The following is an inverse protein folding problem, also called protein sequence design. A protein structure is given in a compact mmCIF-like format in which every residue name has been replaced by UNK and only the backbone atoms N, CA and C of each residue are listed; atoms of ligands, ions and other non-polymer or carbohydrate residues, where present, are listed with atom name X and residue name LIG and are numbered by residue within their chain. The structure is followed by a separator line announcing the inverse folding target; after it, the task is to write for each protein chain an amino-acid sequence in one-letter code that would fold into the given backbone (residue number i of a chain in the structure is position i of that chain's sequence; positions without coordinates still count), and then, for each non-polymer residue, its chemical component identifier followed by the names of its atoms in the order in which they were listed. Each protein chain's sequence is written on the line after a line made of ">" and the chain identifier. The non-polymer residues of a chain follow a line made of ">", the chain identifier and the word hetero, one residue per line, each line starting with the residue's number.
data_IF_829155360135
#
_entry.id   IF_829155360135
#
_cell.length_a   1.000
_cell.length_b   1.000
_cell.length_c   1.000
_cell.angle_alpha   90.00
_cell.angle_beta   90.00
_cell.angle_gamma   90.00
#
_symmetry.space_group_name_H-M   'P 1'
#
loop_
_entity.id
_entity.type
_entity.pdbx_description
1 polymer ?
#
# COMPACT_ATOMS: atom_id res chain seq x y z
N UNK A 1 -11.37 -67.60 -6.61
CA UNK A 1 -12.36 -67.82 -7.72
C UNK A 1 -13.53 -67.15 -8.00
N UNK A 2 -13.80 -65.64 -8.41
CA UNK A 2 -14.95 -65.38 -8.51
C UNK A 2 -14.64 -64.31 -10.19
N UNK A 3 -15.26 -64.79 -11.34
CA UNK A 3 -15.19 -63.64 -12.82
C UNK A 3 -15.95 -63.15 -13.05
N UNK A 4 -14.73 -62.17 -13.61
CA UNK A 4 -15.12 -61.49 -15.33
C UNK A 4 -16.56 -61.20 -14.84
N UNK A 5 -17.44 -60.26 -15.43
CA UNK A 5 -16.60 -58.35 -16.46
C UNK A 5 -18.03 -57.65 -16.69
N UNK A 6 -17.66 -56.82 -17.63
CA UNK A 6 -18.30 -56.12 -18.31
C UNK A 6 -19.09 -54.59 -18.09
N UNK A 7 -18.98 -53.59 -18.31
CA UNK A 7 -18.44 -52.93 -19.38
C UNK A 7 -18.61 -51.30 -19.41
N UNK A 8 -17.86 -50.57 -20.44
CA UNK A 8 -18.46 -49.57 -21.17
C UNK A 8 -17.72 -47.99 -20.35
N UNK A 9 -17.43 -47.08 -20.94
CA UNK A 9 -16.80 -46.54 -22.19
C UNK A 9 -15.96 -45.34 -22.26
N UNK A 10 -15.22 -44.69 -23.25
CA UNK A 10 -14.27 -45.36 -24.16
C UNK A 10 -13.33 -44.31 -24.91
N UNK A 11 -11.69 -44.43 -25.31
CA UNK A 11 -10.80 -43.97 -25.50
C UNK A 11 -10.24 -42.67 -25.76
N UNK A 12 -9.29 -42.38 -26.78
CA UNK A 12 -8.56 -42.48 -27.73
C UNK A 12 -7.25 -42.73 -28.05
N UNK A 13 -6.51 -43.21 -28.91
CA UNK A 13 -5.60 -42.71 -29.34
C UNK A 13 -5.11 -42.83 -30.56
N UNK A 14 -4.14 -41.91 -31.03
CA UNK A 14 -3.76 -41.31 -32.69
C UNK A 14 -2.93 -43.09 -32.89
N UNK A 15 -2.33 -43.29 -34.40
CA UNK A 15 -1.92 -42.10 -35.46
C UNK A 15 -2.80 -42.22 -36.74
N UNK A 16 -2.36 -41.43 -38.11
CA UNK A 16 -0.94 -41.98 -38.30
C UNK A 16 -0.38 -40.55 -39.41
N UNK A 17 0.93 -40.71 -39.85
CA UNK A 17 1.28 -39.68 -40.89
C UNK A 17 1.23 -39.81 -42.50
N UNK A 18 1.79 -39.12 -42.90
CA UNK A 18 2.08 -38.76 -44.96
C UNK A 18 2.99 -37.79 -44.83
N UNK A 19 3.22 -37.84 -46.39
CA UNK A 19 4.61 -37.67 -46.32
C UNK A 19 4.54 -36.44 -47.83
N UNK A 20 5.66 -35.60 -48.11
CA UNK A 20 6.20 -34.99 -48.84
C UNK A 20 7.00 -33.60 -48.26
N UNK A 21 8.73 -33.47 -48.47
CA UNK A 21 9.32 -33.50 -49.80
C UNK A 21 9.05 -33.05 -50.84
N UNK A 22 10.07 -32.03 -50.79
CA UNK A 22 10.43 -30.77 -51.96
C UNK A 22 11.77 -30.02 -51.64
N UNK A 23 13.04 -30.50 -52.14
CA UNK A 23 14.43 -29.76 -52.35
C UNK A 23 14.71 -28.39 -52.16
N UNK A 24 15.62 -27.76 -51.88
CA UNK A 24 16.08 -26.80 -51.55
C UNK A 24 17.53 -26.65 -52.34
N UNK A 25 17.94 -25.70 -52.95
CA UNK A 25 19.27 -25.65 -54.21
C UNK A 25 20.02 -24.56 -53.34
N UNK A 26 21.43 -24.86 -53.65
CA UNK A 26 22.14 -23.64 -53.16
C UNK A 26 22.36 -21.78 -54.04
N UNK A 27 22.47 -21.18 -53.21
CA UNK A 27 23.72 -19.75 -53.64
C UNK A 27 23.59 -19.21 -54.93
N UNK A 28 24.45 -17.99 -55.34
CA UNK A 28 25.27 -17.22 -53.75
C UNK A 28 24.65 -15.92 -54.01
N UNK A 29 25.73 -14.95 -53.58
CA UNK A 29 24.97 -13.59 -53.22
C UNK A 29 25.18 -12.70 -54.46
N UNK A 30 24.85 -11.34 -54.51
CA UNK A 30 24.94 -10.07 -55.17
C UNK A 30 25.10 -9.08 -54.08
N UNK A 31 25.62 -7.60 -54.00
CA UNK A 31 25.26 -6.53 -53.46
C UNK A 31 24.58 -5.29 -54.04
N UNK A 32 24.13 -4.59 -53.25
CA UNK A 32 23.49 -2.70 -53.85
C UNK A 32 23.10 -2.53 -52.74
N UNK A 33 23.23 -1.17 -52.54
CA UNK A 33 22.83 -0.07 -52.85
C UNK A 33 21.51 0.84 -52.49
N UNK A 34 21.53 1.96 -51.85
CA UNK A 34 20.53 3.00 -51.60
C UNK A 34 19.62 2.91 -51.09
N UNK A 35 18.93 3.76 -50.26
CA UNK A 35 18.85 5.75 -49.94
C UNK A 35 18.43 5.92 -48.97
N UNK A 36 18.40 6.99 -48.37
CA UNK A 36 18.14 8.23 -47.49
C UNK A 36 16.32 8.34 -47.73
N UNK A 37 15.48 7.94 -46.79
CA UNK A 37 14.21 8.64 -47.11
C UNK A 37 13.61 9.43 -45.75
N UNK A 38 14.08 10.62 -44.96
CA UNK A 38 13.56 10.86 -43.87
C UNK A 38 12.33 11.26 -44.14
N UNK A 39 11.27 10.59 -43.27
CA UNK A 39 10.13 11.20 -43.32
C UNK A 39 9.22 11.59 -41.67
N UNK A 40 9.54 11.89 -40.70
CA UNK A 40 9.16 12.78 -39.71
C UNK A 40 7.93 12.63 -39.88
N UNK A 41 7.14 11.39 -39.20
CA UNK A 41 5.55 11.29 -39.17
C UNK A 41 5.27 11.94 -37.04
N UNK A 42 4.38 12.45 -36.90
CA UNK A 42 4.17 13.19 -35.68
C UNK A 42 3.83 11.51 -34.95
N UNK A 43 4.39 11.36 -33.84
CA UNK A 43 4.04 10.43 -32.61
C UNK A 43 2.80 10.90 -31.98
N UNK A 44 2.35 10.38 -32.33
CA UNK A 44 0.51 10.25 -31.71
C UNK A 44 1.21 9.15 -31.04
N UNK A 45 0.98 8.97 -29.36
CA UNK A 45 1.39 8.23 -28.38
C UNK A 45 -0.45 7.77 -28.07
N UNK A 46 -0.11 6.93 -28.53
CA UNK A 46 -1.49 5.44 -28.41
C UNK A 46 -1.10 5.28 -26.87
N UNK A 47 -2.18 5.05 -25.94
CA UNK A 47 -2.20 4.38 -24.95
C UNK A 47 -1.66 3.23 -25.33
N UNK A 48 -1.08 2.71 -24.42
CA UNK A 48 -0.21 0.94 -24.30
C UNK A 48 -1.39 0.04 -23.76
N UNK A 49 -2.51 -0.62 -24.65
CA UNK A 49 -2.99 -1.09 -24.43
C UNK A 49 -2.14 -2.62 -24.25
N UNK A 50 -2.84 -3.30 -23.07
CA UNK A 50 -1.95 -4.43 -22.80
C UNK A 50 -2.26 -5.58 -23.00
N UNK A 51 -0.84 -6.34 -23.85
CA UNK A 51 -1.12 -7.34 -24.35
C UNK A 51 -2.04 -8.32 -23.99
N UNK A 52 -3.31 -8.49 -24.41
CA UNK A 52 -4.05 -9.88 -24.31
C UNK A 52 -3.86 -10.96 -23.42
N UNK A 53 -3.99 -11.46 -23.24
CA UNK A 53 -3.87 -13.13 -22.43
C UNK A 53 -3.42 -14.00 -23.77
N UNK A 54 -2.06 -14.34 -23.72
CA UNK A 54 -2.02 -15.60 -25.23
C UNK A 54 -2.35 -17.19 -25.08
N UNK A 55 -3.45 -17.28 -26.06
CA UNK A 55 -3.99 -18.16 -26.00
C UNK A 55 -3.34 -19.83 -25.49
N UNK A 56 -3.75 -20.15 -24.19
CA UNK A 56 -3.00 -21.50 -23.89
C UNK A 56 -2.41 -21.71 -22.75
N UNK A 57 -2.24 -20.67 -21.93
CA UNK A 57 -2.55 -20.32 -20.18
C UNK A 57 -3.27 -20.71 -19.62
N UNK A 58 -3.22 -21.64 -18.28
CA UNK A 58 -4.46 -22.12 -17.23
C UNK A 58 -4.59 -21.23 -16.16
N UNK A 59 -4.92 -20.01 -16.55
CA UNK A 59 -5.20 -18.71 -15.89
C UNK A 59 -6.26 -18.98 -15.46
N UNK A 60 -6.04 -19.31 -14.42
CA UNK A 60 -7.26 -18.15 -12.81
C UNK A 60 -6.37 -17.01 -12.78
N UNK A 61 -7.11 -16.20 -11.90
CA UNK A 61 -6.54 -15.41 -11.21
C UNK A 61 -4.64 -15.01 -11.29
N UNK A 62 -4.18 -14.43 -10.73
CA UNK A 62 -3.18 -14.27 -10.85
C UNK A 62 -2.64 -14.77 -9.10
N UNK A 63 -1.87 -15.42 -8.45
CA UNK A 63 -2.04 -16.19 -7.20
C UNK A 63 -1.58 -14.28 -6.45
N UNK A 64 -2.05 -14.31 -5.57
CA UNK A 64 -1.55 -13.07 -4.84
C UNK A 64 -0.69 -12.99 -4.05
N UNK A 65 -0.18 -12.01 -3.67
CA UNK A 65 1.33 -11.19 -2.98
C UNK A 65 1.47 -10.37 -2.28
N UNK A 66 1.87 -10.12 -1.51
CA UNK A 66 2.52 -8.78 -0.64
C UNK A 66 3.51 -8.52 -0.66
N UNK A 67 3.56 -6.71 -0.97
CA UNK A 67 4.51 -6.17 -1.06
C UNK A 67 4.65 -5.25 0.36
N UNK A 68 6.01 -5.69 1.02
CA UNK A 68 6.42 -5.04 2.37
C UNK A 68 7.20 -3.52 2.06
N UNK A 69 6.95 -2.59 2.32
CA UNK A 69 7.85 -1.51 2.38
C UNK A 69 8.22 -0.96 3.11
N UNK A 70 9.54 -0.29 3.43
CA UNK A 70 10.36 0.07 4.01
C UNK A 70 10.51 1.35 4.79
N UNK A 71 9.61 2.19 4.04
CA UNK A 71 8.67 3.72 4.64
C UNK A 71 7.12 3.99 4.83
N UNK A 72 6.70 4.63 5.77
CA UNK A 72 5.36 4.69 5.66
C UNK A 72 4.65 5.22 4.01
N UNK A 73 3.42 4.36 4.27
CA UNK A 73 2.30 5.47 2.50
C UNK A 73 3.07 4.46 1.24
N UNK A 74 3.80 3.46 1.68
CA UNK A 74 3.70 2.57 0.36
C UNK A 74 5.14 2.94 -0.22
N UNK A 75 6.38 3.63 0.85
CA UNK A 75 6.87 4.30 0.13
C UNK A 75 8.48 3.39 -0.08
N UNK A 76 9.36 3.46 -1.01
CA UNK A 76 10.84 2.79 -0.92
C UNK A 76 10.58 1.61 -2.00
N UNK A 77 11.89 1.14 -1.78
CA UNK A 77 11.58 -0.47 -2.91
C UNK A 77 11.02 -1.44 -2.18
N UNK A 78 10.09 -2.22 -2.58
CA UNK A 78 9.36 -3.09 -2.42
C UNK A 78 9.89 -4.30 -2.11
N UNK A 79 10.25 -5.24 -0.80
CA UNK A 79 10.26 -6.80 -1.24
C UNK A 79 8.98 -7.37 -1.00
N UNK A 80 8.57 -8.37 -2.51
CA UNK A 80 7.79 -8.65 -2.96
C UNK A 80 7.39 -10.43 -2.62
N UNK A 81 6.62 -10.82 -1.88
CA UNK A 81 6.42 -11.94 -1.69
C UNK A 81 4.96 -12.75 -2.22
N UNK A 82 4.92 -13.84 -2.86
CA UNK A 82 3.76 -14.51 -3.44
C UNK A 82 2.90 -15.33 -1.79
N UNK A 83 1.69 -15.54 -2.54
CA UNK A 83 1.21 -16.41 -1.72
C UNK A 83 1.55 -17.70 -1.44
N UNK A 84 1.26 -18.18 -0.34
CA UNK A 84 1.84 -19.80 -0.01
C UNK A 84 3.56 -19.39 0.41
N UNK A 85 4.02 -18.27 0.21
CA UNK A 85 5.26 -17.64 0.53
C UNK A 85 5.44 -17.25 2.41
N UNK A 86 6.46 -18.06 2.97
CA UNK A 86 6.82 -17.35 3.74
C UNK A 86 8.32 -17.15 3.82
N UNK A 87 8.91 -15.96 5.02
CA UNK A 87 10.03 -15.33 5.21
C UNK A 87 10.29 -15.98 6.72
N UNK A 88 11.05 -17.27 7.34
CA UNK A 88 11.38 -17.51 7.96
C UNK A 88 11.88 -16.64 9.58
N UNK A 89 12.94 -16.02 8.56
CA UNK A 89 13.67 -15.01 9.68
C UNK A 89 14.24 -13.62 8.50
N UNK A 90 13.37 -12.56 8.51
CA UNK A 90 14.01 -11.24 7.88
C UNK A 90 14.89 -10.45 8.35
N UNK A 91 16.42 -11.71 9.36
CA UNK A 91 17.73 -11.23 9.85
C UNK A 91 18.52 -11.09 8.53
N UNK A 92 17.81 -12.22 7.46
CA UNK A 92 19.15 -12.85 7.05
C UNK A 92 18.27 -12.17 5.35
N UNK A 93 17.45 -11.63 5.03
CA UNK A 93 16.41 -10.74 3.84
C UNK A 93 17.14 -9.66 4.06
N UNK A 94 17.70 -9.28 2.19
CA UNK A 94 18.66 -7.46 1.92
C UNK A 94 17.31 -6.73 1.06
N UNK A 95 17.82 -5.57 0.80
CA UNK A 95 17.27 -4.66 -0.23
C UNK A 95 18.33 -4.09 -1.57
N UNK A 96 18.36 -3.94 -2.16
CA UNK A 96 19.10 -3.85 -3.59
C UNK A 96 20.26 -2.92 -2.87
N UNK A 97 20.58 -2.16 -1.58
CA UNK A 97 21.45 -1.52 -0.71
C UNK A 97 22.02 -2.79 0.29
N UNK A 98 22.04 -3.50 0.57
CA UNK A 98 22.35 -4.60 1.34
C UNK A 98 22.14 -4.10 2.91
N UNK A 99 20.74 -3.44 2.69
CA UNK A 99 20.10 -3.16 4.46
C UNK A 99 19.41 -3.98 4.56
N UNK A 100 19.34 -4.67 5.97
CA UNK A 100 18.66 -5.87 6.51
C UNK A 100 16.92 -5.09 6.35
N UNK A 101 16.41 -6.48 6.27
CA UNK A 101 14.63 -6.05 6.53
C UNK A 101 13.90 -6.67 8.17
N UNK A 102 14.29 -6.91 8.80
CA UNK A 102 14.08 -6.99 10.10
C UNK A 102 14.12 -5.84 10.85
N UNK A 103 12.71 -5.66 11.53
CA UNK A 103 12.25 -4.57 12.42
C UNK A 103 12.25 -3.24 11.31
N UNK A 104 12.03 -3.39 10.17
CA UNK A 104 12.07 -2.32 8.99
C UNK A 104 10.62 -2.19 8.34
N UNK A 105 9.45 -3.06 8.26
CA UNK A 105 8.44 -2.59 7.19
C UNK A 105 7.44 -1.79 8.27
N UNK A 106 7.63 -0.66 7.35
CA UNK A 106 6.84 0.61 7.63
C UNK A 106 5.30 0.53 7.10
N UNK A 107 5.17 -0.14 5.98
CA UNK A 107 3.77 -0.04 5.24
C UNK A 107 3.57 -1.37 4.59
N UNK A 108 2.54 -2.10 4.18
CA UNK A 108 2.26 -2.84 3.38
C UNK A 108 1.65 -3.16 2.51
N UNK A 109 1.07 -3.68 1.19
CA UNK A 109 -0.01 -3.49 0.18
C UNK A 109 0.10 -5.17 -0.11
N UNK A 110 -1.31 -4.94 0.25
CA UNK A 110 -1.91 -6.91 -0.01
C UNK A 110 -2.37 -6.53 -1.33
N UNK A 111 -2.08 -7.44 -2.23
CA UNK A 111 -2.86 -7.47 -3.63
C UNK A 111 -3.32 -9.11 -4.14
N UNK A 112 -4.69 -9.04 -4.12
CA UNK A 112 -5.08 -10.40 -4.10
C UNK A 112 -5.52 -11.09 -2.79
N UNK A 113 -6.41 -12.19 -2.98
CA UNK A 113 -6.92 -13.29 -1.96
C UNK A 113 -5.78 -13.67 -1.01
N UNK A 114 -4.87 -13.18 -0.20
CA UNK A 114 -4.10 -13.61 0.54
C UNK A 114 -4.54 -13.24 2.37
N UNK A 115 -4.18 -13.88 3.18
CA UNK A 115 -3.86 -13.49 4.50
C UNK A 115 -2.24 -13.31 4.60
N UNK A 116 -2.08 -12.29 5.23
CA UNK A 116 -0.67 -11.52 6.08
C UNK A 116 -0.81 -12.53 7.43
N UNK A 117 0.27 -13.05 7.78
CA UNK A 117 0.55 -13.16 9.36
C UNK A 117 2.09 -12.44 9.37
N UNK A 118 2.38 -11.41 10.27
CA UNK A 118 3.27 -11.03 11.14
C UNK A 118 3.43 -11.53 12.08
N UNK A 119 4.83 -11.77 12.42
CA UNK A 119 5.12 -12.27 13.76
C UNK A 119 6.34 -11.12 14.40
N UNK A 120 7.10 -11.04 15.53
CA UNK A 120 7.40 -10.55 16.25
C UNK A 120 8.49 -10.82 16.38
N UNK A 121 9.12 -12.46 15.94
CA UNK A 121 10.11 -13.01 16.21
C UNK A 121 11.06 -13.86 14.82
N UNK A 122 12.00 -14.15 14.84
CA UNK A 122 12.18 -15.40 14.16
C UNK A 122 11.33 -16.89 13.69
N UNK A 123 10.90 -17.34 12.90
CA UNK A 123 10.89 -19.05 13.20
C UNK A 123 9.39 -18.89 13.72
N UNK A 124 8.49 -17.98 13.24
CA UNK A 124 7.06 -17.89 13.23
C UNK A 124 7.12 -17.91 15.10
N UNK A 125 7.46 -17.42 16.03
CA UNK A 125 7.09 -17.14 17.32
C UNK A 125 7.01 -15.77 17.40
N UNK A 126 6.72 -15.32 19.15
CA UNK A 126 6.24 -14.40 19.96
C UNK A 126 5.09 -13.64 19.88
N UNK A 127 4.85 -11.73 19.22
CA UNK A 127 3.41 -12.14 19.48
C UNK A 127 3.33 -11.76 17.92
N UNK A 128 1.39 -12.02 17.22
CA UNK A 128 1.33 -12.60 16.03
C UNK A 128 0.44 -10.96 15.58
N UNK A 129 0.21 -10.91 14.31
CA UNK A 129 -0.80 -9.82 13.67
C UNK A 129 -1.40 -10.18 12.66
N UNK A 130 -2.50 -10.58 12.28
CA UNK A 130 -3.56 -10.84 11.12
C UNK A 130 -3.54 -9.53 10.04
N UNK A 131 -3.07 -9.73 8.48
CA UNK A 131 -3.80 -8.72 7.64
C UNK A 131 -4.52 -9.24 6.54
N UNK A 132 -5.72 -8.85 5.82
CA UNK A 132 -5.72 -9.19 4.64
C UNK A 132 -5.77 -8.27 4.19
N UNK A 133 -5.46 -6.57 4.02
CA UNK A 133 -5.92 -5.86 3.66
C UNK A 133 -4.51 -5.07 3.33
N UNK A 134 -4.38 -3.62 2.65
CA UNK A 134 -3.50 -2.49 2.59
C UNK A 134 -3.38 -1.63 4.60
N UNK A 135 -1.89 -1.76 4.81
CA UNK A 135 -1.36 -1.31 5.72
C UNK A 135 -0.49 0.32 5.39
N UNK A 136 -1.12 1.41 5.16
CA UNK A 136 -0.40 2.49 4.39
C UNK A 136 0.43 3.14 5.60
N UNK A 137 0.37 2.73 7.07
CA UNK A 137 1.24 2.96 8.25
C UNK A 137 1.42 1.56 9.35
N UNK A 138 2.20 1.20 9.74
CA UNK A 138 2.23 -0.29 10.36
C UNK A 138 2.69 0.45 11.90
N UNK A 139 3.07 1.72 11.96
CA UNK A 139 2.76 2.27 13.43
C UNK A 139 1.32 2.98 13.77
N UNK A 140 0.48 2.52 13.43
CA UNK A 140 -0.80 2.80 13.48
C UNK A 140 -1.21 1.31 13.92
N UNK A 141 -0.76 0.41 13.87
CA UNK A 141 -1.25 -1.06 14.04
C UNK A 141 0.09 -1.54 15.75
N UNK A 142 -0.93 -1.05 16.99
CA UNK A 142 0.05 -1.18 18.06
C UNK A 142 0.13 -2.63 18.58
N UNK A 143 1.26 -3.38 19.40
CA UNK A 143 1.39 -4.45 19.29
C UNK A 143 1.05 -4.70 20.81
N UNK A 144 -0.41 -5.10 20.78
CA UNK A 144 -0.82 -5.91 22.32
C UNK A 144 -0.70 -4.57 23.77
N UNK A 145 -1.25 -4.82 24.62
CA UNK A 145 -1.41 -4.16 25.58
C UNK A 145 0.07 -3.33 25.91
N UNK A 146 1.14 -3.53 25.77
CA UNK A 146 2.60 -2.58 25.33
C UNK A 146 2.18 -1.34 25.46
N UNK A 147 2.66 -0.29 25.51
CA UNK A 147 2.21 1.04 25.64
C UNK A 147 3.49 1.42 25.22
N UNK A 148 3.47 1.91 23.76
CA UNK A 148 4.45 2.84 23.11
C UNK A 148 5.50 1.86 22.19
N UNK A 149 4.88 0.47 21.70
CA UNK A 149 5.35 -0.64 20.47
C UNK A 149 4.43 -0.83 19.69
N UNK A 150 4.83 -0.20 18.51
CA UNK A 150 4.16 -0.50 17.04
C UNK A 150 5.05 -1.82 16.27
N UNK A 151 4.12 -2.64 15.26
CA UNK A 151 4.51 -3.86 14.30
C UNK A 151 5.59 -2.78 13.62
N UNK A 152 5.87 -1.58 12.93
CA UNK A 152 6.45 -1.27 12.19
C UNK A 152 8.26 -1.59 12.43
N UNK A 153 8.58 -1.71 13.62
CA UNK A 153 9.91 -2.25 14.52
C UNK A 153 10.19 -3.27 15.17
N UNK A 154 8.84 -4.48 14.19
CA UNK A 154 9.08 -5.61 15.32
C UNK A 154 8.98 -6.73 14.33
N UNK A 155 8.25 -6.90 13.28
CA UNK A 155 8.61 -7.75 12.13
C UNK A 155 9.70 -8.05 11.63
N UNK A 156 9.84 -9.51 12.62
CA UNK A 156 11.10 -10.73 11.78
C UNK A 156 10.93 -11.93 11.49
N UNK A 157 9.68 -12.17 11.12
CA UNK A 157 9.15 -13.07 10.43
C UNK A 157 8.05 -13.18 9.71
N UNK A 158 7.54 -13.92 8.65
CA UNK A 158 6.37 -13.38 7.76
C UNK A 158 5.82 -14.61 7.25
N UNK A 159 4.37 -15.02 7.16
CA UNK A 159 3.91 -16.01 6.12
C UNK A 159 2.49 -15.42 5.42
N UNK A 160 2.91 -15.79 4.47
CA UNK A 160 1.16 -14.83 3.42
C UNK A 160 0.52 -16.36 2.75
N UNK A 161 -0.45 -16.63 3.24
CA UNK A 161 -1.12 -17.95 2.99
C UNK A 161 -2.52 -17.82 1.77
N UNK A 162 -2.18 -18.26 0.89
CA UNK A 162 -3.47 -18.44 0.01
C UNK A 162 -5.35 -17.97 0.63
N UNK A 163 -6.03 -16.64 0.59
CA UNK A 163 -7.37 -16.77 0.86
C UNK A 163 -7.87 -17.61 0.17
N UNK A 164 -8.50 -18.79 0.58
CA UNK A 164 -9.19 -19.76 -0.08
C UNK A 164 -10.54 -19.36 0.00
N UNK A 165 -11.57 -19.42 -0.99
CA UNK A 165 -12.98 -18.76 -0.87
C UNK A 165 -13.86 -19.64 -0.39
N UNK A 166 -13.59 -21.58 -0.50
CA UNK A 166 -14.26 -22.00 -0.10
C UNK A 166 -13.45 -23.88 0.36
N UNK A 167 -12.92 -23.03 1.42
CA UNK A 167 -12.58 -23.80 2.63
C UNK A 167 -13.14 -24.16 3.91
N UNK A 168 -13.90 -24.71 4.59
CA UNK A 168 -14.42 -24.48 6.22
C UNK A 168 -13.40 -24.58 6.91
N UNK A 169 -12.19 -23.64 6.61
CA UNK A 169 -10.75 -23.52 7.17
C UNK A 169 -11.34 -22.51 8.32
N UNK A 170 -11.31 -22.89 9.39
CA UNK A 170 -11.08 -22.06 10.27
C UNK A 170 -10.17 -21.11 10.41
N UNK A 171 -11.00 -19.31 10.56
CA UNK A 171 -10.11 -18.27 10.63
C UNK A 171 -10.45 -18.00 11.74
N UNK A 172 -9.49 -18.95 12.95
CA UNK A 172 -9.39 -18.86 14.66
C UNK A 172 -9.37 -17.76 14.70
N UNK A 173 -10.27 -16.44 15.43
CA UNK A 173 -9.75 -15.30 15.93
C UNK A 173 -9.78 -15.52 17.25
N UNK A 174 -8.70 -15.70 17.45
CA UNK A 174 -8.30 -15.11 18.96
C UNK A 174 -9.38 -14.06 19.41
N UNK A 175 -9.93 -13.73 20.83
CA UNK A 175 -10.99 -12.76 21.27
C UNK A 175 -10.11 -11.66 20.89
N UNK A 176 -8.99 -11.60 21.89
CA UNK A 176 -7.97 -9.92 21.52
C UNK A 176 -8.12 -9.56 19.80
N UNK A 177 -7.84 -10.25 19.33
CA UNK A 177 -7.75 -9.94 17.74
C UNK A 177 -8.92 -9.51 16.82
N UNK A 178 -9.79 -10.59 17.51
CA UNK A 178 -11.29 -9.91 16.50
C UNK A 178 -11.72 -8.56 17.22
N UNK A 179 -11.49 -8.03 18.66
CA UNK A 179 -11.58 -7.20 19.09
C UNK A 179 -10.61 -5.93 19.02
N UNK A 180 -9.44 -6.14 18.07
CA UNK A 180 -8.83 -5.25 17.63
C UNK A 180 -9.15 -4.41 16.29
N UNK A 181 -9.71 -5.92 15.34
CA UNK A 181 -10.08 -6.04 14.09
C UNK A 181 -11.32 -5.07 13.82
N UNK A 182 -12.30 -5.53 14.73
CA UNK A 182 -13.68 -4.31 14.81
C UNK A 182 -13.49 -3.09 15.18
N UNK A 183 -12.41 -2.92 16.17
CA UNK A 183 -12.18 -1.32 16.32
C UNK A 183 -11.29 -0.46 15.35
N UNK A 184 -10.09 -1.40 14.61
CA UNK A 184 -9.97 -1.07 13.39
C UNK A 184 -10.62 -0.60 12.13
N UNK A 185 -11.48 -1.49 12.33
CA UNK A 185 -12.57 -1.48 11.19
C UNK A 185 -13.88 0.06 11.20
N UNK A 186 -13.80 0.36 12.82
CA UNK A 186 -14.87 1.16 13.17
C UNK A 186 -14.28 2.67 12.89
N UNK A 187 -12.87 2.68 13.25
CA UNK A 187 -12.10 3.81 12.79
C UNK A 187 -11.88 3.99 11.66
N UNK A 188 -11.30 3.05 10.50
CA UNK A 188 -11.37 3.66 9.41
C UNK A 188 -12.78 3.61 8.88
N UNK A 189 -13.83 3.10 8.60
CA UNK A 189 -14.85 3.80 8.14
C UNK A 189 -15.66 4.62 8.76
N UNK A 190 -15.76 4.90 9.78
CA UNK A 190 -16.89 5.21 10.59
C UNK A 190 -16.25 6.70 11.95
N UNK A 191 -14.88 6.67 11.85
CA UNK A 191 -13.83 7.60 12.72
C UNK A 191 -14.01 7.55 14.12
N UNK A 192 -14.49 7.10 14.40
CA UNK A 192 -14.88 6.53 16.04
C UNK A 192 -14.29 5.10 16.48
N UNK A 193 -14.24 4.95 17.90
CA UNK A 193 -14.55 3.99 18.61
C UNK A 193 -15.98 3.05 18.55
N UNK A 194 -15.74 1.90 18.37
CA UNK A 194 -17.04 0.76 18.44
C UNK A 194 -17.74 1.22 19.69
N UNK A 195 -18.79 1.08 20.08
CA UNK A 195 -19.72 1.14 21.38
C UNK A 195 -19.57 -0.51 21.83
N UNK A 196 -19.96 -0.52 23.44
CA UNK A 196 -19.63 -2.10 23.97
C UNK A 196 -20.79 -3.11 22.99
N UNK A 197 -22.00 -2.62 22.44
CA UNK A 197 -23.08 -3.93 21.72
C UNK A 197 -22.13 -4.05 20.63
N UNK A 198 -21.61 -3.12 19.72
CA UNK A 198 -20.94 -2.91 18.02
C UNK A 198 -19.61 -3.94 18.31
N UNK A 199 -18.71 -4.09 19.89
CA UNK A 199 -18.04 -4.47 19.78
C UNK A 199 -17.98 -6.09 19.91
N UNK A 200 -18.99 -6.17 20.52
CA UNK A 200 -19.44 -7.79 20.67
C UNK A 200 -20.29 -8.66 20.20
N UNK A 201 -21.20 -7.75 19.16
CA UNK A 201 -21.81 -8.66 17.85
C UNK A 201 -21.21 -8.78 16.82
N UNK A 202 -20.29 -7.85 16.71
CA UNK A 202 -18.85 -8.43 15.40
C UNK A 202 -18.15 -9.32 15.99
N UNK A 203 -17.40 -8.85 17.31
CA UNK A 203 -16.13 -10.11 17.61
C UNK A 203 -17.06 -11.38 17.88
N UNK A 204 -18.39 -11.58 17.81
CA UNK A 204 -18.76 -13.33 18.28
C UNK A 204 -19.15 -13.46 16.28
N UNK A 205 -19.22 -12.64 15.63
CA UNK A 205 -19.08 -13.06 14.35
C UNK A 205 -18.22 -13.63 14.00
N UNK A 206 -16.86 -12.76 14.08
CA UNK A 206 -15.71 -13.30 13.51
C UNK A 206 -15.10 -14.30 14.57
N UNK A 207 -15.35 -14.94 15.54
CA UNK A 207 -15.02 -16.22 16.35
C UNK A 207 -16.01 -17.50 16.49
N UNK A 208 -17.33 -16.73 15.90
CA UNK A 208 -18.16 -18.00 16.53
C UNK A 208 -18.93 -18.43 15.04
N UNK A 209 -18.87 -17.25 13.96
CA UNK A 209 -19.45 -17.65 12.57
C UNK A 209 -18.41 -17.69 11.61
N UNK A 210 -16.71 -17.61 12.13
CA UNK A 210 -15.73 -17.83 11.14
C UNK A 210 -15.52 -16.47 10.38
N UNK A 211 -16.07 -15.32 10.43
CA UNK A 211 -16.57 -14.37 9.59
C UNK A 211 -14.78 -14.02 9.22
N UNK A 212 -14.90 -13.54 7.57
CA UNK A 212 -13.66 -12.64 7.38
C UNK A 212 -13.54 -11.34 7.97
N UNK A 213 -12.48 -10.25 7.98
CA UNK A 213 -12.65 -8.86 8.37
C UNK A 213 -12.55 -8.22 6.93
N UNK A 214 -13.14 -8.78 5.76
CA UNK A 214 -13.71 -8.26 4.72
C UNK A 214 -15.25 -7.89 5.11
N UNK A 215 -15.82 -9.01 5.19
CA UNK A 215 -17.55 -9.31 6.00
C UNK A 215 -18.03 -8.56 6.92
N UNK A 216 -17.00 -8.45 7.97
CA UNK A 216 -16.83 -8.04 9.20
C UNK A 216 -17.15 -6.03 8.34
N UNK A 217 -15.82 -5.73 7.32
CA UNK A 217 -16.11 -4.56 6.85
C UNK A 217 -17.40 -4.14 6.53
N UNK A 218 -17.45 -4.93 5.33
CA UNK A 218 -19.16 -5.11 4.73
C UNK A 218 -20.21 -4.73 5.24
N UNK A 219 -20.24 -5.44 6.26
CA UNK A 219 -21.09 -5.46 7.61
C UNK A 219 -21.53 -3.74 8.35
N UNK A 220 -20.30 -3.36 8.51
CA UNK A 220 -20.10 -2.36 8.62
C UNK A 220 -20.55 -1.10 7.93
N UNK A 221 -20.06 -1.15 6.21
CA UNK A 221 -20.15 -0.19 5.68
C UNK A 221 -22.21 -0.43 4.81
N UNK A 222 -22.52 -1.31 4.83
CA UNK A 222 -24.16 -1.60 5.03
C UNK A 222 -25.10 -1.52 6.43
N UNK A 223 -24.41 -0.81 7.46
CA UNK A 223 -25.15 -0.59 8.62
C UNK A 223 -25.78 0.68 8.33
N UNK A 224 -26.94 1.27 8.82
CA UNK A 224 -27.52 2.44 8.86
C UNK A 224 -26.62 3.72 9.43
N UNK A 225 -25.47 3.36 10.18
CA UNK A 225 -24.50 4.28 10.99
C UNK A 225 -23.59 4.68 9.43
N UNK A 226 -23.17 3.63 8.58
CA UNK A 226 -22.06 4.45 7.72
C UNK A 226 -23.18 4.84 6.01
N UNK A 227 -24.64 4.52 6.56
CA UNK A 227 -25.30 4.82 5.47
C UNK A 227 -25.51 6.80 5.68
N UNK A 228 -25.89 7.14 6.92
CA UNK A 228 -26.33 8.30 7.28
C UNK A 228 -25.22 9.20 7.77
N UNK A 229 -24.04 8.93 7.58
CA UNK A 229 -22.69 9.50 7.33
C UNK A 229 -23.04 11.02 7.12
N UNK A 230 -22.67 11.48 7.59
CA UNK A 230 -22.22 13.37 6.77
C UNK A 230 -20.96 13.41 6.52
N UNK A 231 -21.01 12.45 4.97
CA UNK A 231 -19.49 13.23 4.22
C UNK A 231 -19.33 14.40 4.10
N UNK A 232 -19.67 15.42 4.48
CA UNK A 232 -19.52 17.04 4.07
C UNK A 232 -18.96 17.06 5.69
N UNK A 233 -19.60 17.09 6.50
CA UNK A 233 -18.34 17.18 8.37
C UNK A 233 -17.32 16.34 8.04
N UNK A 234 -16.86 14.92 7.59
CA UNK A 234 -15.93 14.16 7.76
C UNK A 234 -14.58 14.92 6.73
N UNK A 235 -14.91 15.77 5.40
CA UNK A 235 -14.10 16.43 4.34
C UNK A 235 -13.89 17.67 5.01
N UNK A 236 -15.02 18.54 5.46
CA UNK A 236 -14.45 19.61 6.49
C UNK A 236 -13.31 19.64 7.79
N UNK A 237 -13.95 17.97 8.27
CA UNK A 237 -13.05 18.14 9.17
C UNK A 237 -11.38 17.60 9.30
N UNK A 238 -11.41 16.68 8.36
CA UNK A 238 -9.76 16.50 7.75
C UNK A 238 -9.49 17.31 7.11
N UNK A 239 -9.97 17.80 6.64
CA UNK A 239 -9.37 19.45 6.12
C UNK A 239 -8.70 20.32 6.94
N UNK A 240 -9.26 20.72 7.75
CA UNK A 240 -9.09 21.90 9.16
C UNK A 240 -8.23 20.86 10.30
N UNK A 241 -8.12 19.78 10.06
CA UNK A 241 -6.76 18.97 11.03
C UNK A 241 -5.33 18.72 9.94
N UNK A 242 -5.84 19.11 9.03
CA UNK A 242 -4.54 18.45 8.15
C UNK A 242 -3.73 19.51 7.07
N UNK A 243 -4.91 19.89 6.71
CA UNK A 243 -4.51 21.37 5.65
C UNK A 243 -4.77 23.17 6.48
N UNK A 244 -5.44 22.80 7.23
CA UNK A 244 -5.89 24.19 8.41
C UNK A 244 -6.66 25.19 7.39
N UNK A 245 -7.73 24.56 6.91
CA UNK A 245 -8.64 25.27 5.94
C UNK A 245 -10.36 24.33 5.85
N UNK A 246 -11.06 25.14 5.24
CA UNK A 246 -12.01 24.68 4.55
C UNK A 246 -11.63 23.83 3.33
N UNK A 247 -12.55 22.88 2.68
CA UNK A 247 -12.21 22.34 1.15
C UNK A 247 -12.94 23.41 0.68
N UNK A 248 -11.97 23.32 -0.97
CA UNK A 248 -12.97 24.29 -1.52
C UNK A 248 -13.98 23.13 -2.36
N UNK A 249 -14.36 23.61 -3.58
CA UNK A 249 -15.99 23.08 -3.74
C UNK A 249 -15.32 22.08 -4.77
N UNK A 250 -14.08 22.02 -5.53
CA UNK A 250 -13.39 21.17 -6.29
C UNK A 250 -13.23 19.73 -5.29
N UNK A 251 -12.45 20.23 -4.10
CA UNK A 251 -11.98 19.08 -3.61
C UNK A 251 -12.86 18.28 -2.51
N UNK A 252 -14.10 18.94 -1.84
CA UNK A 252 -15.28 18.92 -1.40
C UNK A 252 -15.80 17.56 -2.61
N UNK A 253 -16.18 18.02 -4.15
CA UNK A 253 -17.16 16.89 -4.80
C UNK A 253 -16.14 16.01 -4.82
N UNK A 254 -14.56 16.16 -5.29
CA UNK A 254 -14.30 14.84 -5.22
C UNK A 254 -13.95 13.70 -4.12
N UNK A 255 -13.99 14.56 -3.00
CA UNK A 255 -13.62 12.96 -2.07
C UNK A 255 -15.43 12.98 -1.47
N UNK A 256 -16.28 13.63 -1.67
CA UNK A 256 -17.75 13.18 -1.48
C UNK A 256 -18.02 11.80 -2.49
N UNK A 257 -17.13 11.61 -3.31
CA UNK A 257 -17.25 10.74 -4.44
C UNK A 257 -16.94 9.48 -3.89
N UNK A 258 -15.24 10.12 -3.65
CA UNK A 258 -14.60 8.50 -3.35
C UNK A 258 -14.89 8.11 -1.89
N UNK A 259 -15.66 9.24 -0.99
CA UNK A 259 -15.95 8.18 0.48
C UNK A 259 -17.38 7.87 0.00
N UNK A 260 -18.05 7.80 -1.24
CA UNK A 260 -19.20 7.43 -1.36
C UNK A 260 -19.13 5.92 -1.75
N UNK A 261 -18.09 5.91 -3.16
CA UNK A 261 -17.63 4.48 -4.13
C UNK A 261 -16.28 3.64 -2.68
N UNK A 262 -16.00 4.19 -1.71
CA UNK A 262 -15.71 3.28 -0.71
C UNK A 262 -14.43 3.47 0.01
N UNK A 263 -13.71 4.95 0.07
CA UNK A 263 -12.73 5.44 0.32
C UNK A 263 -12.45 5.35 1.86
N UNK A 264 -11.95 5.23 2.70
CA UNK A 264 -11.85 5.39 4.43
C UNK A 264 -11.30 6.65 4.39
N UNK A 265 -11.51 6.92 6.00
CA UNK A 265 -11.10 8.51 6.49
C UNK A 265 -10.03 8.36 6.70
N UNK A 266 -9.02 7.13 6.94
CA UNK A 266 -7.50 7.24 6.83
C UNK A 266 -7.21 7.14 5.54
N UNK A 267 -7.19 6.75 4.44
CA UNK A 267 -6.86 6.72 3.51
C UNK A 267 -7.43 8.13 2.28
N UNK A 268 -8.16 9.09 3.11
CA UNK A 268 -8.46 10.24 2.35
C UNK A 268 -7.08 11.62 3.63
N UNK A 269 -7.02 10.88 5.27
CA UNK A 269 -5.81 11.72 5.82
C UNK A 269 -4.63 11.52 4.99
N UNK A 270 -4.09 9.87 4.16
CA UNK A 270 -3.48 9.98 3.75
C UNK A 270 -2.97 10.79 2.33
N UNK A 271 -4.42 10.87 1.57
CA UNK A 271 -3.94 11.69 0.22
C UNK A 271 -4.08 12.70 0.56
N UNK A 272 -4.44 13.29 1.67
CA UNK A 272 -4.24 14.98 2.06
C UNK A 272 -2.23 15.18 2.60
N UNK A 273 -2.21 14.40 3.29
CA UNK A 273 -1.12 14.45 3.65
C UNK A 273 0.20 14.46 2.66
N UNK A 274 -0.16 13.47 1.78
CA UNK A 274 0.69 13.23 0.38
C UNK A 274 1.00 14.39 -0.50
N UNK A 275 -0.53 15.28 -0.66
CA UNK A 275 -0.53 16.68 -0.92
C UNK A 275 0.55 17.53 -0.89
N UNK A 276 0.48 18.41 -2.67
CA UNK A 276 2.14 18.84 -2.57
C UNK A 276 1.04 20.02 -1.55
N UNK A 277 -0.52 20.42 -1.15
CA UNK A 277 -0.91 21.71 -0.50
C UNK A 277 -0.19 21.44 0.80
N UNK A 278 -0.28 20.11 1.45
CA UNK A 278 0.45 19.94 3.02
C UNK A 278 2.12 20.25 2.80
N UNK A 279 2.40 19.64 1.83
CA UNK A 279 4.49 19.78 1.64
C UNK A 279 4.42 21.42 1.32
N UNK A 280 3.72 22.10 1.02
CA UNK A 280 3.74 23.95 0.94
C UNK A 280 3.23 24.47 2.42
N UNK A 281 2.50 23.73 2.94
CA UNK A 281 2.09 23.90 4.44
C UNK A 281 2.88 23.98 5.50
N UNK A 282 3.62 22.73 5.66
CA UNK A 282 4.80 22.22 6.81
C UNK A 282 6.18 22.98 6.38
N UNK A 283 6.50 23.31 4.86
CA UNK A 283 7.74 24.31 4.51
C UNK A 283 7.32 25.20 5.20
N UNK A 284 6.31 26.00 4.72
CA UNK A 284 6.23 27.21 5.35
C UNK A 284 5.91 27.09 7.04
N UNK A 285 5.34 26.58 7.60
CA UNK A 285 5.67 26.31 9.26
C UNK A 285 7.52 25.80 9.71
N UNK A 286 8.09 25.20 8.59
CA UNK A 286 9.71 25.04 8.90
C UNK A 286 10.18 25.89 8.86
N UNK A 287 10.12 27.07 8.23
CA UNK A 287 10.47 28.09 7.85
C UNK A 287 10.40 29.19 8.68
N UNK A 288 9.12 29.50 9.02
CA UNK A 288 8.96 30.27 9.93
C UNK A 288 9.22 30.27 11.42
N UNK A 289 9.50 28.65 11.55
CA UNK A 289 10.12 28.35 13.26
C UNK A 289 11.49 28.49 12.92
N UNK A 290 12.08 28.27 11.88
CA UNK A 290 13.60 28.01 11.59
C UNK A 290 14.08 29.69 12.15
N UNK A 291 13.37 30.73 11.52
CA UNK A 291 13.51 31.70 11.40
C UNK A 291 13.42 32.55 13.05
N UNK A 292 12.25 32.01 13.60
CA UNK A 292 11.92 32.24 15.01
C UNK A 292 13.16 32.11 16.00
N UNK A 293 13.44 30.45 15.83
CA UNK A 293 14.73 30.28 16.72
C UNK A 293 15.94 30.55 16.26
N UNK A 294 16.44 30.29 14.91
CA UNK A 294 17.59 31.67 14.93
C UNK A 294 17.77 32.69 14.78
N UNK A 295 17.32 33.16 14.13
CA UNK A 295 16.93 34.89 14.00
C UNK A 295 16.63 35.55 14.85
N UNK A 296 15.48 35.03 15.68
CA UNK A 296 14.69 35.84 16.53
C UNK A 296 14.11 36.73 16.07
N UNK A 297 13.39 36.33 14.99
CA UNK A 297 12.55 37.54 13.95
C UNK A 297 11.40 36.41 13.13
N UNK A 298 10.43 37.24 12.73
CA UNK A 298 10.04 36.24 12.06
C UNK A 298 10.48 36.64 10.14
N UNK A 299 10.04 35.48 9.19
CA UNK A 299 10.63 35.69 7.99
C UNK A 299 10.10 36.19 7.03
N UNK A 300 11.03 37.53 6.84
CA UNK A 300 10.88 38.19 5.47
C UNK A 300 9.71 37.69 4.06
N UNK A 301 9.19 38.31 3.43
CA UNK A 301 8.81 37.50 2.59
C UNK A 301 9.37 37.36 1.27
N UNK A 302 10.97 38.40 0.91
CA UNK A 302 11.99 37.70 0.18
C UNK A 302 12.44 36.51 1.07
N UNK A 303 12.87 36.25 2.16
CA UNK A 303 13.44 35.29 2.40
C UNK A 303 12.72 33.96 2.38
N UNK A 304 11.52 34.30 2.88
CA UNK A 304 10.51 33.08 2.76
C UNK A 304 10.12 32.32 1.67
N UNK A 305 10.22 33.42 0.61
CA UNK A 305 9.80 32.71 -0.90
C UNK A 305 11.25 32.47 -0.97
N UNK A 306 12.44 32.18 -0.58
CA UNK A 306 13.90 32.08 -1.77
C UNK A 306 13.91 30.69 -0.58
N UNK A 307 13.36 30.19 0.85
CA UNK A 307 13.73 28.84 1.37
C UNK A 307 12.74 28.25 0.83
N UNK A 308 11.38 28.80 0.68
CA UNK A 308 10.20 28.27 0.28
C UNK A 308 10.41 27.51 -1.52
N UNK A 309 11.08 27.86 -2.52
CA UNK A 309 11.70 27.51 -3.26
C UNK A 309 12.61 26.98 -3.74
N UNK A 310 13.67 26.79 -2.59
CA UNK A 310 14.60 25.66 -2.39
C UNK A 310 14.47 24.32 -1.86
N UNK A 311 12.83 24.34 -0.69
CA UNK A 311 12.39 23.10 -0.20
C UNK A 311 11.35 22.36 -1.44
N UNK A 312 10.82 23.13 -2.12
CA UNK A 312 10.18 22.59 -3.35
C UNK A 312 10.85 22.30 -4.61
N UNK A 313 11.61 22.88 -5.13
CA UNK A 313 12.96 22.50 -6.40
C UNK A 313 13.70 22.03 -5.93
N UNK A 314 14.73 22.27 -4.79
CA UNK A 314 15.99 22.08 -4.97
C UNK A 314 15.88 20.74 -3.54
N UNK A 315 14.69 20.25 -3.06
CA UNK A 315 14.74 18.97 -2.18
C UNK A 315 15.49 18.95 -1.25
N UNK A 316 15.60 20.50 -0.61
CA UNK A 316 15.99 20.75 0.89
C UNK A 316 15.02 20.48 2.10
N UNK A 317 15.86 20.28 2.72
CA UNK A 317 14.88 19.49 4.19
C UNK A 317 15.18 20.87 5.18
N UNK A 318 14.33 20.29 6.59
CA UNK A 318 14.84 22.02 7.38
C UNK A 318 16.36 21.93 8.22
N UNK A 319 16.52 20.71 8.19
CA UNK A 319 18.22 20.99 8.43
C UNK A 319 19.18 21.93 7.06
N UNK A 320 19.00 21.55 6.17
CA UNK A 320 19.94 23.06 5.02
C UNK A 320 19.26 24.09 5.46
N UNK A 321 17.92 24.36 5.97
CA UNK A 321 17.16 25.49 5.73
C UNK A 321 17.63 26.03 6.71
N UNK A 322 18.10 25.17 7.99
CA UNK A 322 18.35 25.96 9.63
C UNK A 322 19.86 26.29 9.50
N UNK A 323 21.06 25.60 8.73
CA UNK A 323 22.18 25.80 8.65
C UNK A 323 22.33 26.87 7.83
N UNK A 324 21.88 26.67 6.56
CA UNK A 324 21.61 28.51 5.98
C UNK A 324 21.61 29.64 7.02
N UNK A 325 20.75 29.53 7.51
CA UNK A 325 20.06 30.83 8.67
C UNK A 325 21.55 30.68 9.66
N UNK A 326 21.73 29.49 10.24
CA UNK A 326 23.06 29.92 10.80
C UNK A 326 24.28 30.39 10.54
N UNK A 327 24.62 29.99 8.90
CA UNK A 327 25.68 30.56 7.98
C UNK A 327 25.64 31.93 7.84
N UNK A 328 24.74 32.55 7.77
CA UNK A 328 23.65 34.04 7.37
C UNK A 328 24.69 34.64 8.15
N UNK A 329 24.76 36.03 7.28
CA UNK A 329 25.23 37.57 7.91
C UNK A 329 24.32 37.98 8.95
N UNK A 330 23.55 37.66 8.80
CA UNK A 330 22.44 38.04 9.72
C UNK A 330 22.56 37.55 11.30
N UNK A 331 22.91 36.35 11.25
CA UNK A 331 23.11 35.65 12.64
C UNK A 331 24.55 35.89 12.80
N UNK A 332 25.31 36.21 12.28
CA UNK A 332 26.75 36.31 12.81
C UNK A 332 26.42 37.93 13.76
N UNK A 333 25.80 38.58 13.25
CA UNK A 333 24.95 39.67 13.84
C UNK A 333 24.45 39.89 15.08
N UNK A 334 23.99 38.95 15.43
CA UNK A 334 22.72 38.74 16.59
C UNK A 334 23.69 38.83 17.99
N UNK A 335 23.24 39.76 18.84
CA UNK A 335 23.91 39.74 19.61
C UNK A 335 24.12 38.47 20.63
N UNK A 336 25.38 38.44 20.71
CA UNK A 336 26.01 36.94 21.65
C UNK A 336 25.60 37.37 23.41
N UNK A 337 24.38 36.56 23.81
CA UNK A 337 24.09 36.21 25.10
C UNK A 337 25.06 35.53 25.91
#
# INVERSE_FOLDING_TARGET
>A
MIPANWTIRLGQKDPPAMTASSKLPSCPAFLLGALLALLALPVRAQPVSRPGPLPGTPYGPPPGRVLFFPGPNFSGEPLIVPAAGALENLEYVRDSRGRKWNDRIASIRVEGPVLLLLYEHADFQGATATLTRDAADLNALSLGDHHGTTWAQRVSSVRIEPLRPAAPGFIQWERRDAERAVRAAYHDLLGRDPDERGQRDYRDRLMSRGWTEDQLRDAIRHSPEFLHRDVSEIIRRLYREVLRREPDPAGSAKYSRALREGLSESELRAELLRSREYAELHAREVIARAYREILRREADAAGFATYLKRMAEQGWDENRVRDALRSSDEYRRLPRR
#
